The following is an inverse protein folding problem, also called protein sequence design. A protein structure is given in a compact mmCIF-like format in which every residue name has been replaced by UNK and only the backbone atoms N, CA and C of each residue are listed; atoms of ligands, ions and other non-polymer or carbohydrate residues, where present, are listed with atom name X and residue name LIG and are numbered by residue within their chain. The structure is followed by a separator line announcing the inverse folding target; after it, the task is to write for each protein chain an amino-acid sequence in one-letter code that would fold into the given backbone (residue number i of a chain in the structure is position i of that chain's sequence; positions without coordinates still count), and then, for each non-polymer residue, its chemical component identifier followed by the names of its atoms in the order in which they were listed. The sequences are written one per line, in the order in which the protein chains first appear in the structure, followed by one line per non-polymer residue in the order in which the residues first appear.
data_IF_364554271771
#
_entry.id   IF_364554271771
#
_cell.length_a   1.000
_cell.length_b   1.000
_cell.length_c   1.000
_cell.angle_alpha   90.00
_cell.angle_beta   90.00
_cell.angle_gamma   90.00
#
_symmetry.space_group_name_H-M   'P 1'
#
loop_
_entity.id
_entity.type
_entity.pdbx_description
1 polymer ?
#
# COMPACT_ATOMS: atom_id res chain seq x y z
N UNK A 1 -12.73 -19.58 -12.04
CA UNK A 1 -11.42 -18.84 -12.02
C UNK A 1 -10.27 -19.76 -12.13
N UNK A 2 -9.58 -19.31 -13.04
CA UNK A 2 -8.27 -20.41 -13.59
C UNK A 2 -7.24 -20.03 -12.74
N UNK A 3 -5.97 -20.97 -12.74
CA UNK A 3 -5.04 -20.97 -11.63
C UNK A 3 -4.17 -20.18 -11.47
N UNK A 4 -4.11 -18.92 -12.22
CA UNK A 4 -3.20 -17.67 -12.07
C UNK A 4 -4.08 -16.85 -11.11
N UNK A 5 -5.68 -16.87 -11.79
CA UNK A 5 -6.13 -15.46 -10.70
C UNK A 5 -6.36 -16.21 -8.98
N UNK A 6 -6.41 -17.94 -8.99
CA UNK A 6 -6.46 -18.19 -7.94
C UNK A 6 -5.33 -17.71 -7.11
N UNK A 7 -3.84 -18.36 -7.30
CA UNK A 7 -2.44 -17.76 -7.08
C UNK A 7 -2.58 -16.34 -6.40
N UNK A 8 -3.10 -15.32 -7.35
CA UNK A 8 -3.09 -14.18 -7.19
C UNK A 8 -4.00 -14.08 -5.55
N UNK A 9 -5.18 -14.06 -5.74
CA UNK A 9 -6.26 -14.20 -4.72
C UNK A 9 -5.66 -14.70 -3.12
N UNK A 10 -4.84 -15.96 -3.31
CA UNK A 10 -4.33 -16.44 -2.08
C UNK A 10 -2.84 -15.71 -2.11
N UNK A 11 -2.22 -15.14 -2.77
CA UNK A 11 -0.94 -14.34 -2.57
C UNK A 11 -1.63 -12.32 -1.42
N UNK A 12 -2.73 -12.21 -2.27
CA UNK A 12 -3.67 -11.12 -1.43
C UNK A 12 -4.30 -11.68 -0.12
N UNK A 13 -4.72 -12.69 -0.14
CA UNK A 13 -5.42 -13.12 1.07
C UNK A 13 -4.21 -13.33 2.56
N UNK A 14 -3.24 -13.71 1.94
CA UNK A 14 -1.57 -13.65 3.21
C UNK A 14 -1.67 -12.63 3.37
N UNK A 15 -1.63 -10.91 2.43
CA UNK A 15 -1.40 -9.81 2.70
C UNK A 15 -2.12 -9.58 3.84
N UNK A 16 -3.47 -9.58 3.22
CA UNK A 16 -4.98 -9.28 4.66
C UNK A 16 -4.16 -10.10 5.95
N UNK A 17 -4.20 -10.92 6.28
CA UNK A 17 -3.90 -11.70 7.56
C UNK A 17 -2.56 -11.34 8.63
N UNK A 18 -1.65 -11.43 6.95
CA UNK A 18 0.19 -10.30 8.05
C UNK A 18 -0.58 -9.15 8.57
N UNK A 19 -0.58 -8.06 7.64
CA UNK A 19 -0.75 -6.94 7.40
C UNK A 19 -1.97 -6.64 8.91
N UNK A 20 -3.20 -7.00 8.75
CA UNK A 20 -4.21 -7.01 9.92
C UNK A 20 -3.31 -7.57 11.23
N UNK A 21 -2.65 -8.35 11.61
CA UNK A 21 -1.82 -8.69 12.56
C UNK A 21 -1.07 -7.75 13.09
N UNK A 22 -0.06 -7.12 12.04
CA UNK A 22 0.90 -6.67 12.02
C UNK A 22 0.09 -5.03 12.75
N UNK A 23 -0.82 -4.62 12.21
CA UNK A 23 -1.27 -3.32 12.54
C UNK A 23 -1.67 -3.51 13.74
N UNK A 24 -2.81 -4.67 14.22
CA UNK A 24 -3.65 -4.80 15.50
C UNK A 24 -2.06 -4.70 16.64
N UNK A 25 -1.25 -5.63 16.45
CA UNK A 25 0.01 -5.35 16.85
C UNK A 25 0.64 -3.99 17.61
N UNK A 26 1.35 -3.56 16.12
CA UNK A 26 1.63 -2.08 16.23
C UNK A 26 1.01 -1.23 17.19
N UNK A 27 -0.34 -1.13 17.04
CA UNK A 27 -1.30 -0.34 17.60
C UNK A 27 -1.09 -0.51 19.13
N UNK A 28 -1.15 -1.95 19.82
CA UNK A 28 -1.11 -2.84 21.19
C UNK A 28 0.18 -2.21 21.32
N UNK A 29 1.33 -1.91 21.31
CA UNK A 29 2.28 -2.02 21.66
C UNK A 29 2.52 -0.38 22.50
N UNK A 30 1.95 0.69 21.79
CA UNK A 30 1.72 1.71 22.58
C UNK A 30 0.47 2.66 22.34
N UNK A 31 -0.94 2.95 22.34
CA UNK A 31 -1.46 3.55 21.48
C UNK A 31 -1.50 4.46 21.85
N UNK A 32 -1.19 5.49 22.47
CA UNK A 32 -1.07 6.92 22.89
C UNK A 32 0.15 7.77 21.76
N UNK A 33 1.26 6.77 21.39
CA UNK A 33 1.86 7.20 20.07
C UNK A 33 1.34 7.33 19.40
N UNK A 34 1.35 8.57 18.45
CA UNK A 34 0.89 8.66 17.18
C UNK A 34 2.16 8.15 16.30
N UNK A 35 3.36 7.66 16.21
CA UNK A 35 3.80 7.02 15.28
C UNK A 35 3.34 5.57 15.35
N UNK A 36 3.30 4.86 16.40
CA UNK A 36 2.73 3.60 16.20
C UNK A 36 0.70 3.88 15.84
N UNK A 37 0.36 4.80 15.79
CA UNK A 37 -1.01 4.89 14.96
C UNK A 37 -0.90 4.88 13.52
N UNK A 38 0.10 5.87 13.20
CA UNK A 38 0.31 6.39 11.71
C UNK A 38 0.82 4.30 10.72
N UNK A 39 2.27 3.94 11.79
CA UNK A 39 2.22 2.56 11.37
C UNK A 39 0.86 1.27 11.69
N UNK A 40 0.11 1.39 12.80
CA UNK A 40 -0.72 0.45 12.42
C UNK A 40 -2.09 0.85 11.19
N UNK A 41 -2.01 2.06 10.78
CA UNK A 41 -2.98 2.61 9.97
C UNK A 41 -2.24 2.11 8.44
N UNK A 42 -1.06 2.47 8.75
CA UNK A 42 -0.26 1.99 6.88
C UNK A 42 -0.53 0.45 6.82
N UNK A 43 -0.15 -0.40 7.89
CA UNK A 43 -0.24 -2.18 7.40
C UNK A 43 -2.35 -2.04 7.94
N UNK A 44 -3.06 -1.52 8.65
CA UNK A 44 -4.22 -1.65 8.30
C UNK A 44 -4.75 -1.03 6.99
N UNK A 45 -4.31 0.06 6.45
CA UNK A 45 -4.85 0.08 5.25
C UNK A 45 -4.66 -1.17 4.25
N UNK A 46 -3.26 -1.34 4.17
CA UNK A 46 -2.61 -2.42 3.15
C UNK A 46 -3.80 -3.75 3.36
N UNK A 47 -4.12 -4.08 4.92
CA UNK A 47 -4.85 -5.53 4.49
C UNK A 47 -6.14 -4.72 4.11
N UNK A 48 -6.83 -3.75 4.06
CA UNK A 48 -8.32 -3.31 3.59
C UNK A 48 -8.10 -3.23 2.23
N UNK A 49 -6.98 -2.90 1.96
CA UNK A 49 -7.01 -2.77 0.16
C UNK A 49 -6.90 -4.02 -0.35
N UNK A 50 -6.36 -5.07 0.30
CA UNK A 50 -5.93 -6.61 -0.29
C UNK A 50 -7.54 -6.96 0.20
N UNK A 51 -8.00 -6.70 0.99
CA UNK A 51 -9.28 -7.32 1.70
C UNK A 51 -10.37 -6.90 -0.07
N UNK A 52 -10.31 -5.89 0.07
CA UNK A 52 -11.23 -5.03 -1.16
C UNK A 52 -11.48 -5.83 -2.27
N UNK A 53 -10.00 -5.37 -2.86
CA UNK A 53 -9.05 -6.65 -3.78
C UNK A 53 -9.66 -7.83 -4.09
N UNK A 54 -9.67 -8.48 -3.04
CA UNK A 54 -10.03 -10.10 -2.95
C UNK A 54 -11.10 -10.25 -2.86
N UNK A 55 -12.25 -9.50 -2.33
CA UNK A 55 -13.43 -9.66 -2.69
C UNK A 55 -13.92 -9.63 -3.79
N UNK A 56 -13.28 -8.56 -4.94
CA UNK A 56 -13.96 -7.84 -5.94
C UNK A 56 -13.37 -8.88 -6.85
N UNK A 57 -12.25 -9.65 -7.06
CA UNK A 57 -12.04 -10.60 -7.45
C UNK A 57 -12.25 -12.06 -7.41
N UNK A 58 -13.65 -12.56 -6.18
CA UNK A 58 -13.62 -13.69 -5.97
C UNK A 58 -15.43 -13.40 -6.58
N UNK A 59 -16.30 -11.97 -7.00
CA UNK A 59 -16.97 -11.57 -6.74
C UNK A 59 -17.33 -11.47 -8.47
N UNK A 60 -17.73 -12.62 -9.30
CA UNK A 60 -17.60 -12.75 -10.88
C UNK A 60 -19.33 -12.22 -11.37
N UNK A 61 -20.16 -11.67 -10.63
CA UNK A 61 -21.05 -11.85 -11.21
C UNK A 61 -22.01 -10.28 -11.19
N UNK A 62 -21.62 -9.39 -11.24
CA UNK A 62 -22.36 -8.15 -10.78
C UNK A 62 -21.13 -7.04 -10.56
N UNK A 63 -21.10 -6.10 -11.69
CA UNK A 63 -20.17 -5.02 -12.39
C UNK A 63 -20.33 -3.94 -11.02
N UNK A 64 -21.87 -3.78 -11.00
CA UNK A 64 -22.27 -2.74 -10.01
C UNK A 64 -21.72 -2.87 -8.68
N UNK A 65 -21.53 -3.88 -7.98
CA UNK A 65 -21.12 -4.10 -6.57
C UNK A 65 -19.39 -4.03 -6.78
N UNK A 66 -18.76 -4.45 -7.97
CA UNK A 66 -17.21 -4.48 -8.16
C UNK A 66 -16.57 -3.51 -8.05
N UNK A 67 -17.35 -2.61 -8.95
CA UNK A 67 -16.76 -1.29 -9.31
C UNK A 67 -16.52 -0.42 -7.91
N UNK A 68 -17.41 -0.04 -7.18
CA UNK A 68 -17.07 0.55 -6.28
C UNK A 68 -16.44 -0.13 -5.05
N UNK A 69 -16.26 -1.25 -5.02
CA UNK A 69 -14.99 -2.57 -4.18
C UNK A 69 -13.64 -2.53 -5.00
N UNK A 70 -13.62 -1.96 -6.12
CA UNK A 70 -12.28 -1.39 -6.63
C UNK A 70 -11.77 0.14 -6.06
N UNK A 71 -12.47 0.92 -6.31
CA UNK A 71 -12.83 2.46 -5.95
C UNK A 71 -12.15 2.11 -4.53
N UNK A 72 -12.95 1.53 -3.71
CA UNK A 72 -12.39 1.45 -2.17
C UNK A 72 -10.73 0.60 -2.03
N UNK A 73 -10.55 -0.17 -2.71
CA UNK A 73 -9.49 -0.70 -2.75
C UNK A 73 -8.45 0.30 -3.01
N UNK A 74 -8.57 0.74 -3.86
CA UNK A 74 -7.58 2.02 -4.58
C UNK A 74 -7.55 2.98 -3.22
N UNK A 75 -8.30 3.71 -2.92
CA UNK A 75 -8.77 4.18 -1.41
C UNK A 75 -7.63 3.81 -0.65
N UNK A 76 -7.80 2.69 -0.08
CA UNK A 76 -7.13 2.03 0.75
C UNK A 76 -5.36 2.08 0.54
N UNK A 77 -5.46 1.56 -0.46
CA UNK A 77 -3.59 1.95 -1.15
C UNK A 77 -3.33 3.12 -1.52
N UNK A 78 -3.96 4.40 -1.57
CA UNK A 78 -3.56 5.68 -1.17
C UNK A 78 -3.08 5.95 0.11
N UNK A 79 -4.26 6.01 1.21
CA UNK A 79 -3.91 5.19 2.70
C UNK A 79 -3.07 4.79 3.07
N UNK A 80 -2.45 4.10 2.40
CA UNK A 80 -1.29 3.39 2.74
C UNK A 80 -0.07 3.98 2.52
N UNK A 81 0.08 4.98 1.37
CA UNK A 81 1.23 5.64 1.32
C UNK A 81 0.86 6.98 2.07
N UNK A 82 -0.05 7.26 2.54
CA UNK A 82 0.43 8.73 2.81
C UNK A 82 0.20 8.18 4.39
N UNK A 83 0.27 7.01 4.73
CA UNK A 83 0.56 6.56 6.13
C UNK A 83 1.76 6.39 6.53
N UNK A 84 2.26 6.12 5.61
CA UNK A 84 3.82 5.50 5.34
C UNK A 84 4.63 6.95 5.40
N UNK A 85 3.71 8.01 4.65
CA UNK A 85 4.58 9.47 4.34
C UNK A 85 4.32 10.30 5.92
N UNK A 86 3.82 9.81 6.98
CA UNK A 86 3.00 10.65 8.28
C UNK A 86 3.92 9.70 9.15
N UNK A 87 4.09 8.05 9.17
CA UNK A 87 4.83 7.99 10.15
C UNK A 87 6.46 8.24 10.20
N UNK A 88 7.24 8.51 8.51
CA UNK A 88 8.28 9.09 8.82
C UNK A 88 8.29 10.62 9.24
N UNK A 89 7.35 11.24 8.97
CA UNK A 89 7.28 12.93 9.23
C UNK A 89 7.68 12.88 11.00
N UNK A 90 6.75 11.62 11.89
CA UNK A 90 6.66 11.62 13.23
C UNK A 90 7.94 10.95 13.61
N UNK A 91 8.41 10.09 12.70
CA UNK A 91 10.01 9.63 12.60
C UNK A 91 11.14 10.69 13.35
N UNK A 92 11.28 11.48 11.98
CA UNK A 92 12.03 12.71 11.52
C UNK A 92 11.80 13.88 12.51
N UNK A 93 10.47 14.00 12.77
CA UNK A 93 10.39 15.71 13.47
C UNK A 93 9.91 14.97 15.31
N UNK A 94 9.57 15.70 16.01
CA UNK A 94 8.82 15.60 17.17
C UNK A 94 7.67 15.23 17.04
N UNK A 95 6.60 14.76 17.99
CA UNK A 95 5.29 14.64 17.61
C UNK A 95 4.26 16.04 17.75
N UNK A 96 4.67 16.07 18.17
CA UNK A 96 4.16 17.95 18.21
C UNK A 96 4.16 18.43 17.52
N UNK A 97 5.31 18.26 16.31
CA UNK A 97 5.47 18.86 15.04
C UNK A 97 5.24 18.50 13.99
N UNK A 98 5.71 17.12 14.19
CA UNK A 98 4.71 16.60 12.96
C UNK A 98 3.21 16.51 12.80
N UNK A 99 2.44 16.76 14.24
CA UNK A 99 0.49 16.88 13.82
C UNK A 99 0.53 17.87 14.23
N UNK A 100 1.23 19.03 13.70
CA UNK A 100 0.75 20.29 13.04
C UNK A 100 -0.61 19.93 11.77
N UNK A 101 -1.20 20.91 12.47
CA UNK A 101 -1.88 21.61 10.75
C UNK A 101 -1.36 21.67 9.55
N UNK A 102 -0.03 21.66 9.65
CA UNK A 102 0.65 22.29 8.69
C UNK A 102 0.87 20.69 7.46
N UNK A 103 1.15 19.77 8.27
CA UNK A 103 1.47 18.41 7.99
C UNK A 103 0.41 17.56 7.51
N UNK A 104 -0.34 17.61 8.30
CA UNK A 104 -1.84 16.76 8.68
C UNK A 104 -2.67 17.06 7.25
N UNK A 105 -2.83 18.51 7.27
CA UNK A 105 -3.32 19.46 5.68
C UNK A 105 -2.78 19.16 5.06
N UNK A 106 -1.32 18.96 4.65
CA UNK A 106 -0.59 18.78 3.67
C UNK A 106 -0.55 17.31 2.95
N UNK A 107 -1.02 16.35 3.89
CA UNK A 107 -0.93 14.85 3.60
C UNK A 107 -2.72 14.36 3.37
N UNK A 108 -3.70 15.15 3.86
CA UNK A 108 -4.40 14.94 3.20
C UNK A 108 -4.90 15.67 2.04
N UNK A 109 -4.61 16.74 1.97
CA UNK A 109 -4.94 17.17 0.40
C UNK A 109 -3.98 16.42 -0.60
N UNK A 110 -3.09 15.63 -0.55
CA UNK A 110 -2.19 14.42 -0.70
C UNK A 110 -3.09 13.91 -1.11
N UNK A 111 -3.61 12.75 -0.04
CA UNK A 111 -4.35 11.97 -0.39
C UNK A 111 -5.67 12.13 -1.29
N UNK A 112 -6.41 13.41 -1.05
CA UNK A 112 -7.88 13.78 -2.46
C UNK A 112 -6.86 13.84 -3.56
N UNK A 113 -5.97 14.34 -4.23
CA UNK A 113 -5.35 14.31 -4.99
C UNK A 113 -5.22 13.16 -5.72
N UNK A 114 -4.48 12.29 -4.88
CA UNK A 114 -4.44 10.62 -5.36
C UNK A 114 -5.92 9.89 -5.74
N UNK A 115 -6.21 10.49 -4.86
CA UNK A 115 -8.03 9.32 -4.37
C UNK A 115 -9.13 10.31 -5.67
N UNK A 116 -8.92 11.53 -5.77
CA UNK A 116 -10.09 11.89 -6.76
C UNK A 116 -10.82 11.64 -8.43
N UNK A 117 -9.63 11.16 -8.50
CA UNK A 117 -9.23 10.77 -10.08
C UNK A 117 -10.13 9.47 -10.21
N UNK A 118 -9.88 8.51 -9.32
CA UNK A 118 -10.75 7.05 -9.52
C UNK A 118 -12.35 7.67 -9.15
N UNK A 119 -12.92 8.83 -9.02
CA UNK A 119 -14.07 8.73 -8.71
C UNK A 119 -14.46 9.70 -9.92
N UNK A 120 -13.84 10.12 -10.84
CA UNK A 120 -13.88 11.30 -12.03
C UNK A 120 -13.88 9.58 -13.08
N UNK A 121 -12.20 9.09 -13.05
CA UNK A 121 -12.51 7.91 -14.53
C UNK A 121 -12.60 6.32 -13.50
N UNK A 122 -13.42 6.04 -13.15
CA UNK A 122 -13.81 4.81 -12.36
C UNK A 122 -13.20 3.67 -13.14
N UNK A 123 -11.97 2.60 -12.74
CA UNK A 123 -11.51 1.78 -13.60
C UNK A 123 -13.06 0.99 -13.84
N UNK A 124 -12.88 0.45 -14.74
CA UNK A 124 -13.54 -0.48 -15.79
C UNK A 124 -13.31 -2.51 -15.46
N UNK A 125 -14.74 -3.14 -15.93
CA UNK A 125 -14.29 -4.50 -15.94
C UNK A 125 -14.04 -4.83 -17.41
N UNK A 126 -13.12 -5.14 -17.76
CA UNK A 126 -12.77 -5.38 -19.16
C UNK A 126 -13.61 -6.65 -19.16
N UNK A 127 -14.39 -6.19 -20.02
CA UNK A 127 -15.65 -7.53 -20.62
C UNK A 127 -15.63 -8.71 -20.96
N UNK A 128 -14.34 -9.01 -21.95
CA UNK A 128 -13.64 -9.90 -22.83
C UNK A 128 -13.26 -10.72 -21.72
N UNK A 129 -12.28 -10.88 -21.12
CA UNK A 129 -11.88 -11.25 -19.23
C UNK A 129 -12.83 -11.93 -18.94
N UNK A 130 -13.79 -10.96 -18.44
CA UNK A 130 -14.71 -11.44 -17.49
C UNK A 130 -15.78 -12.55 -17.85
N UNK A 131 -15.99 -12.47 -19.23
CA UNK A 131 -16.92 -13.47 -19.87
C UNK A 131 -16.24 -15.09 -19.73
N UNK A 132 -14.20 -14.57 -19.51
CA UNK A 132 -13.87 -16.04 -19.08
C UNK A 132 -13.74 -16.48 -17.84
N UNK A 133 -14.09 -15.63 -16.92
CA UNK A 133 -14.13 -15.69 -15.38
C UNK A 133 -13.24 -15.42 -15.02
N UNK A 134 -12.22 -14.49 -15.85
CA UNK A 134 -11.21 -13.58 -15.28
C UNK A 134 -11.44 -12.01 -14.92
N UNK A 135 -11.57 -11.86 -13.62
CA UNK A 135 -11.67 -10.39 -12.92
C UNK A 135 -10.26 -9.65 -13.31
N UNK A 136 -10.60 -9.36 -14.96
CA UNK A 136 -9.37 -8.07 -14.93
C UNK A 136 -10.01 -7.14 -15.33
N UNK A 137 -9.13 -5.74 -14.82
CA UNK A 137 -9.60 -4.52 -14.61
C UNK A 137 -8.83 -3.62 -15.28
N UNK A 138 -9.63 -2.33 -16.00
CA UNK A 138 -8.81 -1.50 -16.96
C UNK A 138 -9.10 -0.40 -16.61
N UNK A 139 -8.00 0.23 -15.68
CA UNK A 139 -7.99 1.87 -15.25
C UNK A 139 -7.35 2.37 -16.33
N UNK A 140 -7.84 3.37 -16.70
CA UNK A 140 -7.26 4.42 -17.64
C UNK A 140 -5.97 4.51 -17.67
N UNK A 141 -5.23 4.46 -19.07
CA UNK A 141 -3.64 4.57 -18.57
C UNK A 141 -3.07 5.86 -17.69
N UNK A 142 -3.41 6.67 -18.20
CA UNK A 142 -3.73 8.15 -17.34
C UNK A 142 -3.65 8.15 -16.22
N UNK A 143 -4.58 7.62 -15.72
CA UNK A 143 -4.84 7.59 -14.14
C UNK A 143 -4.02 7.01 -13.55
N UNK A 144 -3.86 5.67 -14.23
CA UNK A 144 -3.05 4.59 -13.28
C UNK A 144 -1.63 4.88 -13.03
N UNK A 145 -0.56 6.07 -14.20
CA UNK A 145 0.26 6.47 -14.25
C UNK A 145 0.20 7.85 -13.30
N UNK A 146 -0.78 8.39 -13.54
CA UNK A 146 -0.54 9.34 -12.11
C UNK A 146 -0.31 9.09 -10.63
N UNK A 147 -1.44 7.84 -10.63
CA UNK A 147 -1.84 7.76 -9.42
C UNK A 147 -0.06 6.88 -8.78
N UNK A 148 0.20 5.91 -9.60
CA UNK A 148 0.93 5.05 -9.17
C UNK A 148 3.02 6.04 -8.71
N UNK A 149 2.94 7.20 -10.03
CA UNK A 149 3.71 7.82 -10.01
C UNK A 149 4.19 8.78 -8.30
N UNK A 150 2.83 9.02 -7.85
CA UNK A 150 2.71 9.70 -6.42
C UNK A 150 3.23 8.68 -5.60
N UNK A 151 2.36 7.60 -5.89
CA UNK A 151 2.78 6.16 -4.66
C UNK A 151 4.18 6.03 -4.81
N UNK A 152 5.03 6.09 -5.73
CA UNK A 152 6.32 6.09 -6.25
C UNK A 152 7.36 7.02 -5.53
N UNK A 153 7.30 8.41 -5.82
CA UNK A 153 7.46 9.15 -5.46
C UNK A 153 7.19 9.59 -3.77
N UNK A 154 6.40 9.09 -3.34
CA UNK A 154 6.26 8.88 -1.76
C UNK A 154 7.02 8.11 -0.93
N UNK A 155 7.06 6.75 -1.57
CA UNK A 155 8.27 5.68 -0.76
C UNK A 155 9.48 5.92 -1.26
N UNK A 156 10.05 6.39 -2.18
CA UNK A 156 11.42 7.61 -2.28
C UNK A 156 11.81 8.17 -1.53
N UNK A 157 10.92 9.32 -1.20
CA UNK A 157 11.27 10.09 -0.35
C UNK A 157 11.11 10.07 0.98
N UNK A 158 10.27 8.66 1.05
CA UNK A 158 10.25 7.93 2.29
C UNK A 158 11.77 7.15 2.61
N UNK A 159 12.40 6.56 1.82
CA UNK A 159 13.24 5.73 1.63
C UNK A 159 14.53 6.97 2.07
N UNK A 160 14.78 8.07 1.34
CA UNK A 160 15.80 9.04 1.50
C UNK A 160 15.91 9.45 2.96
N UNK A 161 14.87 9.82 3.31
CA UNK A 161 14.50 10.51 5.00
C UNK A 161 14.75 9.37 5.75
N UNK A 162 14.81 8.02 5.59
CA UNK A 162 15.13 6.90 6.24
C UNK A 162 16.85 6.85 6.53
N UNK A 163 17.23 6.60 4.87
CA UNK A 163 18.69 6.64 4.65
C UNK A 163 19.09 8.02 5.54
N UNK A 164 18.59 9.18 5.60
CA UNK A 164 19.13 9.74 5.97
C UNK A 164 19.31 9.70 7.74
N UNK A 165 18.26 9.28 8.23
CA UNK A 165 18.15 9.20 9.81
C UNK A 165 19.25 8.36 9.94
N UNK A 166 19.40 7.12 9.66
CA UNK A 166 19.67 6.11 9.76
C UNK A 166 21.58 6.35 9.89
N UNK A 167 21.50 7.22 8.82
CA UNK A 167 23.59 7.93 9.44
C UNK A 167 23.93 8.63 10.96
N UNK A 168 22.76 8.90 11.67
CA UNK A 168 22.57 9.96 12.64
C UNK A 168 22.30 8.78 14.06
N UNK A 169 22.05 7.65 13.83
CA UNK A 169 21.44 6.62 14.86
C UNK A 169 22.77 5.92 15.03
N UNK A 170 22.90 5.15 16.39
CA UNK A 170 23.70 3.99 16.59
C UNK A 170 22.75 2.99 17.25
N UNK A 171 23.72 1.74 17.58
CA UNK A 171 22.56 0.29 18.23
C UNK A 171 21.57 0.10 17.39
N UNK A 172 20.46 -0.27 18.23
CA UNK A 172 19.41 -0.57 18.23
C UNK A 172 18.19 0.25 17.26
N UNK A 173 18.78 1.37 17.99
CA UNK A 173 17.92 2.39 17.10
C UNK A 173 18.09 2.38 15.49
N UNK A 174 19.49 1.96 15.18
CA UNK A 174 19.82 2.14 13.51
C UNK A 174 19.68 1.00 13.17
N UNK A 175 19.69 -0.24 13.91
CA UNK A 175 19.07 -1.57 13.11
C UNK A 175 17.89 -1.12 12.91
N UNK A 176 17.14 -0.86 13.83
CA UNK A 176 15.43 -0.33 13.96
C UNK A 176 15.34 0.34 12.59
N UNK A 177 15.64 0.91 12.36
CA UNK A 177 15.33 2.19 11.01
C UNK A 177 15.99 1.33 9.92
N UNK A 178 17.00 0.32 9.76
CA UNK A 178 17.38 -0.35 8.83
C UNK A 178 16.51 -1.09 8.59
N UNK A 179 16.05 -2.03 9.04
CA UNK A 179 15.00 -3.25 8.51
C UNK A 179 13.81 -2.02 8.32
N UNK A 180 13.27 -1.05 8.32
CA UNK A 180 12.40 -0.34 7.79
C UNK A 180 12.31 -0.02 6.76
N UNK A 181 13.63 0.77 6.52
CA UNK A 181 13.70 1.06 5.05
C UNK A 181 14.00 -0.31 3.76
N UNK A 182 14.92 -1.20 4.50
CA UNK A 182 15.02 -2.48 3.43
C UNK A 182 13.81 -2.62 2.88
N UNK A 183 12.70 -2.88 4.19
CA UNK A 183 11.61 -2.82 3.96
C UNK A 183 10.69 -2.36 2.76
N UNK A 184 10.64 -1.11 2.89
CA UNK A 184 9.97 -0.04 2.13
C UNK A 184 10.82 -0.17 0.37
N UNK A 185 12.12 -0.30 0.93
CA UNK A 185 12.81 -0.52 -0.26
C UNK A 185 12.16 -1.67 -1.36
N UNK A 186 12.02 -3.02 -1.07
CA UNK A 186 11.64 -3.97 -1.35
C UNK A 186 9.52 -3.88 -2.15
N UNK A 187 9.40 -3.16 -0.87
CA UNK A 187 7.86 -2.35 -1.35
C UNK A 187 7.42 -1.82 -2.50
N UNK A 188 8.70 -0.56 -2.51
CA UNK A 188 9.24 -0.15 -4.19
C UNK A 188 9.23 -0.52 -5.32
N UNK A 189 9.93 -2.07 -4.79
CA UNK A 189 10.31 -2.39 -5.93
C UNK A 189 8.47 -3.59 -6.48
N UNK A 190 8.11 -3.68 -5.25
CA UNK A 190 6.91 -4.03 -5.57
C UNK A 190 6.10 -3.46 -6.51
N UNK A 191 5.54 -2.13 -6.11
CA UNK A 191 4.95 -1.66 -7.19
C UNK A 191 5.46 -0.95 -8.41
N UNK A 192 6.56 -1.05 -8.19
CA UNK A 192 7.13 -0.61 -9.90
C UNK A 192 7.01 -2.12 -10.71
N UNK A 193 6.80 -3.01 -10.36
CA UNK A 193 6.53 -4.35 -10.65
C UNK A 193 5.16 -4.39 -11.12
N UNK A 194 4.20 -4.08 -10.21
CA UNK A 194 3.08 -3.95 -10.20
C UNK A 194 2.24 -3.06 -11.36
N UNK A 195 3.23 -1.92 -11.54
CA UNK A 195 2.49 -0.85 -12.39
C UNK A 195 3.16 -1.56 -14.02
N UNK A 196 4.14 -2.10 -13.86
CA UNK A 196 5.00 -2.43 -15.47
C UNK A 196 3.73 -3.60 -15.53
N UNK A 197 3.49 -4.73 -15.43
CA UNK A 197 2.89 -5.83 -15.07
C UNK A 197 1.51 -4.99 -15.29
N UNK A 198 0.66 -4.77 -14.64
CA UNK A 198 -0.42 -3.91 -15.01
C UNK A 198 -0.36 -3.01 -16.29
N UNK A 199 0.23 -2.04 -16.55
CA UNK A 199 1.23 -1.30 -18.03
C UNK A 199 1.18 -2.88 -19.34
N UNK A 200 1.59 -3.71 -19.18
CA UNK A 200 1.61 -4.94 -20.25
C UNK A 200 0.58 -5.75 -20.06
N UNK A 201 -0.64 -5.76 -19.61
CA UNK A 201 -1.55 -6.79 -18.63
C UNK A 201 -0.92 -8.10 -18.23
N UNK A 202 0.37 -8.24 -17.81
CA UNK A 202 0.55 -9.30 -17.25
C UNK A 202 0.49 -10.05 -16.07
N UNK A 203 -0.51 -10.65 -16.01
CA UNK A 203 -1.11 -11.10 -14.37
C UNK A 203 -0.05 -11.94 -13.60
N UNK A 204 0.90 -12.72 -14.42
CA UNK A 204 2.06 -13.33 -13.71
C UNK A 204 3.17 -12.59 -13.38
N UNK A 205 3.24 -10.87 -13.79
CA UNK A 205 4.24 -9.91 -13.18
C UNK A 205 3.30 -9.36 -12.10
N UNK A 206 2.15 -9.27 -12.22
CA UNK A 206 1.73 -8.54 -10.81
C UNK A 206 1.32 -9.89 -9.65
N UNK A 207 1.40 -10.95 -10.06
CA UNK A 207 1.58 -12.16 -8.63
C UNK A 207 3.20 -11.57 -8.36
N UNK A 208 4.35 -11.54 -9.04
CA UNK A 208 5.49 -11.41 -8.19
C UNK A 208 5.61 -9.86 -7.47
N UNK A 209 5.06 -9.28 -8.16
CA UNK A 209 4.81 -7.42 -7.33
C UNK A 209 4.28 -7.97 -5.94
N UNK A 210 3.16 -8.37 -5.78
CA UNK A 210 2.28 -9.06 -4.20
C UNK A 210 3.16 -9.79 -3.27
N UNK A 211 3.67 -11.08 -4.17
CA UNK A 211 4.70 -11.39 -3.22
C UNK A 211 5.95 -10.46 -2.86
N UNK A 212 6.52 -9.11 -3.77
CA UNK A 212 7.45 -8.53 -3.28
C UNK A 212 6.95 -7.78 -2.12
N UNK A 213 5.52 -7.28 -2.03
CA UNK A 213 5.02 -6.32 -1.01
C UNK A 213 4.97 -6.82 0.37
N UNK A 214 4.78 -8.13 -0.01
CA UNK A 214 4.35 -8.72 1.36
C UNK A 214 5.94 -9.08 1.63
N UNK A 215 6.78 -9.57 1.55
CA UNK A 215 8.16 -9.71 1.74
C UNK A 215 8.18 -8.59 2.45
N UNK A 216 8.01 -7.46 1.60
CA UNK A 216 8.56 -5.96 2.12
C UNK A 216 7.83 -5.62 3.33
N UNK A 217 6.53 -5.98 3.88
CA UNK A 217 5.63 -5.54 5.00
C UNK A 217 6.09 -6.91 5.86
N UNK A 218 6.64 -7.66 5.51
CA UNK A 218 7.43 -8.77 6.94
C UNK A 218 8.65 -8.05 7.30
N UNK A 219 9.55 -7.72 6.08
CA UNK A 219 11.08 -6.75 6.76
C UNK A 219 10.56 -6.07 7.37
N UNK A 220 9.71 -4.86 7.27
CA UNK A 220 9.28 -3.57 7.59
C UNK A 220 8.51 -3.89 9.05
N UNK A 221 7.78 -5.32 9.61
CA UNK A 221 7.39 -5.61 10.67
C UNK A 221 8.57 -5.70 11.60
N UNK A 222 9.63 -6.89 11.26
CA UNK A 222 10.98 -6.66 11.77
C UNK A 222 11.40 -6.10 12.48
N UNK A 223 11.70 -4.59 11.76
CA UNK A 223 12.02 -3.37 12.30
C UNK A 223 11.03 -3.09 13.86
N UNK A 224 9.96 -3.46 14.02
CA UNK A 224 8.90 -3.03 15.34
C UNK A 224 9.51 -3.89 16.08
N UNK A 225 10.09 -5.44 16.07
CA UNK A 225 10.36 -6.03 17.28
C UNK A 225 12.01 -6.40 17.82
N UNK A 226 12.48 -5.13 17.38
CA UNK A 226 14.11 -5.18 17.56
C UNK A 226 13.74 -3.62 17.87
#
# INVERSE_FOLDING_TARGET
MDAVNLTKVIAAFITIITSLIISIRVFTLNRTSWLNRWFALFFGSGSLGFLFYTIYHLITNNASVIIPLMITAQLFFNLLSISLLMTVIVLEKYEKVAMSMKYIIGVILLFAVMSVGYLIWPPELDTDSYALGIVNTDTDTGLLIFVNSFRIAICTIVVFRYVKMSKKLEGEHKKRIQWFYIGIIVVVIGLFINLLGSAIGSIPVEIIALFAIDIGSIITFKGFLI
#
